data_IF_667407840270
#
_entry.id   IF_667407840270
#
_cell.length_a   1.000
_cell.length_b   1.000
_cell.length_c   1.000
_cell.angle_alpha   90.00
_cell.angle_beta   90.00
_cell.angle_gamma   90.00
#
_symmetry.space_group_name_H-M   'P 1'
#
loop_
_entity.id
_entity.type
_entity.pdbx_description
1 polymer ?
#
# COMPACT_ATOMS: atom_id res chain seq x y z
N UNK A 1 5.67 9.24 -11.58
CA UNK A 1 5.44 8.66 -10.42
C UNK A 1 4.10 9.49 -9.93
N UNK A 2 3.60 8.84 -9.00
CA UNK A 2 2.27 9.75 -8.50
C UNK A 2 2.68 9.32 -6.93
N UNK A 3 2.07 9.95 -5.88
CA UNK A 3 1.41 9.73 -4.50
C UNK A 3 0.07 9.16 -3.81
N UNK A 4 -0.42 8.27 -4.08
CA UNK A 4 -1.32 7.68 -4.01
C UNK A 4 -1.81 7.89 -2.59
N UNK A 5 -1.13 8.02 -1.24
CA UNK A 5 -2.04 7.68 -0.02
C UNK A 5 -0.46 8.56 0.95
N UNK A 6 -1.41 8.92 2.09
CA UNK A 6 -0.62 9.16 3.20
C UNK A 6 -1.06 8.56 4.39
N UNK A 7 0.24 7.88 4.67
CA UNK A 7 -0.71 7.28 6.07
C UNK A 7 -0.10 8.05 7.65
N UNK A 8 -0.67 8.32 8.71
CA UNK A 8 -0.01 8.14 9.86
C UNK A 8 0.18 7.09 10.55
N UNK A 9 1.50 7.11 10.93
CA UNK A 9 1.99 6.05 11.70
C UNK A 9 1.12 5.46 13.25
N UNK A 10 1.27 4.06 13.05
CA UNK A 10 0.40 4.17 14.78
C UNK A 10 1.94 4.21 15.76
N UNK A 11 1.23 4.64 17.01
CA UNK A 11 2.49 4.89 17.86
C UNK A 11 3.25 5.98 18.03
N UNK A 12 2.82 7.31 17.48
CA UNK A 12 3.52 8.68 17.12
C UNK A 12 4.59 8.15 16.28
N UNK A 13 4.82 7.37 15.32
CA UNK A 13 5.84 6.80 14.43
C UNK A 13 6.03 7.46 13.12
N UNK A 14 5.31 8.76 13.32
CA UNK A 14 5.18 9.97 11.99
C UNK A 14 4.41 9.70 10.67
N UNK A 15 4.86 9.93 9.57
CA UNK A 15 3.93 9.71 8.67
C UNK A 15 4.60 9.23 7.92
N UNK A 16 3.98 8.51 6.50
CA UNK A 16 4.46 7.59 5.38
C UNK A 16 3.69 8.05 4.49
N UNK A 17 4.39 8.13 3.08
CA UNK A 17 3.85 8.04 2.03
C UNK A 17 3.87 6.84 0.92
N UNK A 18 2.67 6.85 0.15
CA UNK A 18 2.96 5.38 -0.42
C UNK A 18 3.16 6.11 -2.15
N UNK A 19 3.84 5.49 -2.80
CA UNK A 19 4.20 6.13 -4.62
C UNK A 19 3.15 4.84 -4.81
N UNK A 20 3.24 5.28 -6.37
CA UNK A 20 3.22 4.35 -7.36
C UNK A 20 4.29 4.64 -8.67
N UNK A 21 4.91 3.71 -9.42
CA UNK A 21 5.37 4.22 -10.31
C UNK A 21 5.65 3.31 -11.10
N UNK A 22 5.09 3.69 -12.57
CA UNK A 22 5.03 3.03 -13.97
C UNK A 22 6.54 3.07 -14.87
N UNK A 23 6.88 2.29 -15.07
CA UNK A 23 8.27 2.41 -15.79
C UNK A 23 7.73 1.63 -17.64
N UNK A 24 7.51 2.30 -18.39
CA UNK A 24 6.78 1.79 -20.28
C UNK A 24 8.02 1.85 -20.51
N UNK A 25 8.64 0.75 -21.29
CA UNK A 25 9.56 0.52 -22.34
C UNK A 25 9.19 0.35 -23.59
N UNK A 26 9.95 0.83 -24.69
CA UNK A 26 9.41 0.54 -26.08
C UNK A 26 9.20 -0.85 -26.30
N UNK A 27 9.85 -1.97 -25.31
CA UNK A 27 10.10 -3.39 -25.89
C UNK A 27 9.24 -4.64 -24.93
N UNK A 28 8.19 -3.94 -24.60
CA UNK A 28 7.66 -5.06 -23.53
C UNK A 28 6.14 -4.26 -22.65
N UNK A 29 5.29 -4.37 -22.37
CA UNK A 29 4.33 -4.21 -21.40
C UNK A 29 4.83 -3.77 -19.96
N UNK A 30 4.74 -2.13 -19.62
CA UNK A 30 5.72 -1.80 -18.81
C UNK A 30 5.47 -2.49 -17.35
N UNK A 31 6.25 -2.26 -16.85
CA UNK A 31 6.52 -2.58 -15.01
C UNK A 31 5.97 -1.06 -14.24
N UNK A 32 5.35 -1.61 -13.05
CA UNK A 32 4.93 -1.07 -11.97
C UNK A 32 5.38 -1.27 -10.32
N UNK A 33 5.86 -0.03 -9.90
CA UNK A 33 6.51 -0.43 -9.27
C UNK A 33 5.53 0.49 -7.83
N UNK A 34 5.46 -0.61 -6.52
CA UNK A 34 4.56 0.51 -5.51
C UNK A 34 5.98 0.40 -4.35
N UNK A 35 5.62 1.87 -3.54
CA UNK A 35 6.71 2.30 -2.89
C UNK A 35 6.41 2.45 -1.62
N UNK A 36 6.77 2.41 -0.51
CA UNK A 36 6.46 2.86 0.92
C UNK A 36 7.68 3.87 1.47
N UNK A 37 7.60 5.08 1.92
CA UNK A 37 8.19 5.83 2.46
C UNK A 37 8.11 6.42 3.68
N UNK A 38 8.65 6.11 4.58
CA UNK A 38 8.35 6.39 6.09
C UNK A 38 9.16 7.93 6.09
N UNK A 39 8.68 9.10 6.82
CA UNK A 39 9.21 10.68 6.96
C UNK A 39 9.91 10.54 8.48
N UNK A 40 10.19 9.27 8.73
CA UNK A 40 11.13 9.24 10.17
C UNK A 40 12.33 10.10 9.84
N UNK A 41 12.16 10.70 10.60
CA UNK A 41 13.62 12.10 11.14
C UNK A 41 14.43 12.28 9.91
N UNK A 42 14.55 11.95 8.37
CA UNK A 42 14.63 12.50 7.83
C UNK A 42 14.35 12.13 6.42
N UNK A 43 13.96 13.05 5.27
CA UNK A 43 13.88 13.09 4.04
C UNK A 43 14.88 12.45 3.18
N UNK A 44 15.69 11.38 3.19
CA UNK A 44 16.63 10.49 2.70
C UNK A 44 16.08 9.14 3.04
N UNK A 45 15.15 9.34 3.73
CA UNK A 45 14.71 7.59 3.99
C UNK A 45 14.64 6.98 2.73
N UNK A 46 15.13 6.03 2.89
CA UNK A 46 15.01 4.92 1.33
C UNK A 46 13.80 4.59 1.45
N UNK A 47 12.83 4.70 0.28
CA UNK A 47 11.62 3.99 0.00
C UNK A 47 11.89 2.36 -0.43
N UNK A 48 11.29 1.76 0.58
CA UNK A 48 11.13 0.11 0.49
C UNK A 48 9.99 -0.15 -0.97
N UNK A 49 10.10 -0.77 -1.96
CA UNK A 49 9.73 -1.55 -2.89
C UNK A 49 8.31 -2.93 -2.40
N UNK A 50 7.11 -2.14 -2.08
CA UNK A 50 6.13 -3.55 -1.27
C UNK A 50 4.85 -3.84 -2.34
N UNK A 51 5.40 -3.87 -3.59
CA UNK A 51 4.62 -4.95 -4.52
C UNK A 51 5.71 -4.32 -6.27
N UNK A 52 5.61 -5.03 -7.19
CA UNK A 52 5.71 -5.19 -8.38
C UNK A 52 5.20 -5.92 -9.14
N UNK A 53 4.86 -5.09 -10.14
CA UNK A 53 3.59 -6.09 -11.26
C UNK A 53 4.00 -5.58 -12.63
N UNK A 54 4.02 -6.55 -13.69
CA UNK A 54 4.20 -6.85 -15.25
C UNK A 54 2.88 -6.36 -15.55
N UNK A 55 2.90 -6.16 -17.02
CA UNK A 55 1.69 -6.45 -17.78
C UNK A 55 0.62 -5.46 -17.20
N UNK A 56 0.46 -4.83 -16.35
CA UNK A 56 -0.75 -4.55 -15.82
C UNK A 56 -0.86 -2.40 -16.20
N UNK A 57 -2.44 -2.53 -16.22
CA UNK A 57 -2.57 -1.14 -16.26
C UNK A 57 -2.36 -0.14 -14.88
N UNK A 58 -2.00 -0.32 -13.92
CA UNK A 58 -2.02 0.01 -12.91
C UNK A 58 -0.97 1.17 -12.77
N UNK A 59 -1.37 2.26 -12.17
CA UNK A 59 -0.75 3.41 -12.22
C UNK A 59 -0.58 4.26 -13.42
N UNK A 60 -1.49 3.61 -14.47
CA UNK A 60 -1.91 4.91 -15.56
C UNK A 60 -3.11 5.70 -15.83
N UNK A 61 -3.41 5.79 -16.62
CA UNK A 61 -5.04 6.64 -16.99
C UNK A 61 -5.99 5.21 -16.44
N UNK A 62 -5.43 4.18 -17.65
CA UNK A 62 -6.60 3.09 -17.49
C UNK A 62 -6.52 2.15 -16.29
N UNK A 63 -5.58 2.17 -15.25
CA UNK A 63 -5.55 1.64 -13.60
C UNK A 63 -4.82 2.93 -13.17
N UNK A 64 -6.19 3.37 -12.81
CA UNK A 64 -5.95 4.67 -11.50
C UNK A 64 -5.96 4.14 -10.40
N UNK A 65 -6.52 3.00 -10.06
CA UNK A 65 -7.15 2.67 -8.41
C UNK A 65 -6.02 1.10 -7.79
N UNK A 66 -5.28 1.37 -7.05
CA UNK A 66 -4.54 0.59 -6.23
C UNK A 66 -4.76 0.20 -4.83
N UNK A 67 -4.24 -0.89 -4.41
CA UNK A 67 -4.51 -1.01 -3.01
C UNK A 67 -2.55 -1.52 -2.76
N UNK A 68 -1.81 -1.58 -1.39
CA UNK A 68 -0.57 -2.39 -1.63
C UNK A 68 -0.90 -2.07 0.22
N UNK A 69 0.48 -3.81 0.94
CA UNK A 69 0.14 -2.91 1.87
C UNK A 69 2.01 -3.74 2.13
N UNK A 70 2.51 -3.06 3.43
CA UNK A 70 3.59 -3.74 4.10
C UNK A 70 3.64 -3.75 5.76
N UNK A 71 4.32 -4.59 5.89
CA UNK A 71 4.77 -5.19 7.13
C UNK A 71 5.63 -3.73 8.40
N UNK A 72 5.81 -3.36 8.78
CA UNK A 72 6.46 -2.17 9.85
C UNK A 72 6.21 -2.29 11.13
N UNK A 73 7.65 -1.69 11.73
CA UNK A 73 7.46 -2.01 12.98
C UNK A 73 7.94 -0.57 14.13
N UNK A 74 7.28 -0.64 14.84
CA UNK A 74 6.98 1.06 15.77
C UNK A 74 8.18 1.09 16.76
N UNK A 75 8.62 2.62 17.14
CA UNK A 75 9.76 2.15 17.67
C UNK A 75 9.53 1.78 19.43
N UNK A 76 8.74 0.91 19.35
CA UNK A 76 8.26 0.77 20.47
C UNK A 76 8.23 -1.55 20.64
N UNK A 77 8.83 -1.74 19.00
CA UNK A 77 9.17 -2.96 18.74
C UNK A 77 7.84 -3.38 18.58
N UNK A 78 6.64 -3.05 18.30
CA UNK A 78 5.25 -3.66 17.85
C UNK A 78 5.10 -3.45 16.39
N UNK A 79 4.52 -4.42 15.80
CA UNK A 79 4.31 -5.18 14.87
C UNK A 79 3.18 -4.45 14.58
N UNK A 80 3.29 -4.13 12.93
CA UNK A 80 2.20 -3.83 12.51
C UNK A 80 2.03 -4.07 10.85
N UNK A 81 0.62 -4.79 10.51
CA UNK A 81 0.30 -4.84 8.87
C UNK A 81 -0.32 -3.52 8.27
N UNK A 82 0.39 -2.54 7.55
CA UNK A 82 0.06 -1.10 7.20
C UNK A 82 -0.88 -1.58 5.72
N UNK A 83 -1.77 -0.93 5.39
CA UNK A 83 -2.31 -1.10 4.09
C UNK A 83 -2.72 0.95 3.51
N UNK A 84 -2.91 0.79 2.29
CA UNK A 84 -2.98 2.04 1.58
C UNK A 84 -3.83 1.49 0.41
N UNK A 85 -4.62 2.52 0.43
CA UNK A 85 -5.42 2.58 -1.31
C UNK A 85 -5.16 4.17 -1.46
N UNK A 86 -5.20 4.06 -2.99
CA UNK A 86 -5.71 5.07 -4.10
C UNK A 86 -6.52 6.01 -3.19
N UNK A 87 -7.08 7.12 -4.26
CA UNK A 87 -8.09 8.11 -3.53
C UNK A 87 -9.50 7.58 -3.64
N UNK A 88 -10.00 6.69 -4.45
CA UNK A 88 -10.96 6.33 -4.25
C UNK A 88 -11.95 5.03 -3.86
N UNK A 89 -10.59 4.85 -2.86
CA UNK A 89 -10.57 3.30 -1.59
C UNK A 89 -11.58 4.30 -0.77
N UNK A 90 -12.62 3.13 -0.20
CA UNK A 90 -13.71 3.67 0.98
C UNK A 90 -13.15 2.79 2.24
N UNK A 91 -13.09 1.21 2.29
CA UNK A 91 -12.71 0.62 2.65
C UNK A 91 -11.20 -0.14 2.69
N UNK A 92 -10.53 -0.88 3.38
CA UNK A 92 -9.64 -1.67 3.37
C UNK A 92 -10.00 -2.96 4.51
N UNK A 93 -10.05 -3.91 4.12
CA UNK A 93 -10.51 -5.35 4.81
C UNK A 93 -8.72 -6.48 4.18
N UNK A 94 -8.35 -6.63 5.38
CA UNK A 94 -7.85 -7.13 5.72
C UNK A 94 -8.00 -8.87 6.67
N UNK A 95 -7.82 -10.11 5.81
CA UNK A 95 -8.56 -11.11 6.09
C UNK A 95 -7.13 -12.36 6.34
N UNK A 96 -7.16 -13.55 7.26
CA UNK A 96 -6.47 -14.58 7.03
C UNK A 96 -6.20 -14.96 8.66
N UNK A 97 -4.63 -15.05 9.05
CA UNK A 97 -4.66 -15.30 10.23
C UNK A 97 -4.48 -13.59 10.68
N UNK A 98 -5.16 -13.01 10.60
CA UNK A 98 -5.17 -11.59 11.12
C UNK A 98 -6.47 -10.95 10.24
N UNK A 99 -7.80 -10.69 10.76
CA UNK A 99 -8.89 -10.42 10.43
C UNK A 99 -9.05 -8.65 10.79
N UNK A 100 -9.17 -7.82 9.46
CA UNK A 100 -8.82 -6.29 10.14
C UNK A 100 -10.45 -5.54 9.20
N UNK A 101 -11.12 -4.31 9.43
CA UNK A 101 -11.65 -4.14 8.29
C UNK A 101 -11.54 -2.25 9.01
N UNK A 102 -11.06 -1.75 8.32
CA UNK A 102 -11.38 0.12 8.17
C UNK A 102 -11.94 0.33 7.14
N UNK A 103 -12.78 1.35 7.40
CA UNK A 103 -13.57 2.49 6.27
C UNK A 103 -12.63 3.79 6.52
N UNK A 104 -11.95 3.51 4.85
CA UNK A 104 -10.96 4.66 4.30
C UNK A 104 -9.87 4.37 3.59
N UNK A 105 -9.19 5.00 3.20
CA UNK A 105 -8.17 4.54 2.76
C UNK A 105 -6.64 3.94 3.21
N UNK A 106 -6.85 4.26 4.53
CA UNK A 106 -5.44 3.53 5.25
C UNK A 106 -5.90 2.67 6.29
N UNK A 107 -5.20 1.47 6.30
CA UNK A 107 -5.35 0.51 7.94
C UNK A 107 -3.92 0.50 8.07
N UNK A 108 -3.99 -0.04 9.86
CA UNK A 108 -3.07 -0.22 10.20
C UNK A 108 -3.42 -1.28 11.71
N UNK A 109 -2.58 -2.60 11.66
CA UNK A 109 -3.11 -3.41 12.44
C UNK A 109 -2.00 -3.90 12.85
N UNK A 110 -2.26 -4.51 14.18
CA UNK A 110 -1.18 -5.30 14.59
C UNK A 110 -1.35 -6.63 14.06
N UNK A 111 0.03 -6.67 13.68
CA UNK A 111 0.24 -8.06 13.28
C UNK A 111 1.40 -9.09 13.36
N UNK A 112 1.93 -10.17 13.51
CA UNK A 112 3.22 -11.27 13.16
C UNK A 112 3.89 -10.79 12.14
N UNK A 113 5.37 -11.02 12.35
CA UNK A 113 5.97 -10.60 10.79
C UNK A 113 5.38 -11.26 9.88
N UNK A 114 5.69 -12.34 9.95
CA UNK A 114 5.19 -13.38 9.28
C UNK A 114 3.71 -14.19 8.69
N UNK A 115 2.60 -12.72 9.16
CA UNK A 115 1.58 -12.86 9.00
C UNK A 115 0.93 -13.10 7.65
N UNK A 116 0.35 -14.41 7.19
CA UNK A 116 -0.24 -15.10 6.14
C UNK A 116 -1.67 -13.99 5.71
N UNK A 117 -1.85 -13.26 5.31
CA UNK A 117 -3.12 -12.49 4.57
C UNK A 117 -2.89 -11.76 3.87
N UNK A 118 -4.17 -11.71 3.44
CA UNK A 118 -5.03 -11.35 1.98
C UNK A 118 -5.81 -9.81 2.29
N UNK A 119 -5.08 -8.72 1.72
CA UNK A 119 -5.82 -7.46 1.67
C UNK A 119 -6.19 -6.98 0.44
N UNK A 120 -7.51 -6.62 1.22
CA UNK A 120 -8.52 -6.20 -0.37
C UNK A 120 -9.26 -4.48 -0.11
N UNK A 121 -9.42 -3.66 -1.04
CA UNK A 121 -9.91 -2.60 -0.90
C UNK A 121 -11.08 -2.62 -1.44
N UNK A 122 -12.09 -1.89 -1.06
CA UNK A 122 -13.59 -1.51 -1.63
C UNK A 122 -13.64 0.20 -2.39
N UNK A 123 -13.74 0.13 -3.39
CA UNK A 123 -14.13 1.61 -4.41
C UNK A 123 -14.96 2.10 -4.07
N UNK A 124 -15.03 3.17 -4.12
CA UNK A 124 -16.72 4.55 -3.94
C UNK A 124 -17.81 3.70 -4.99
N UNK A 125 -17.58 3.31 -6.28
CA UNK A 125 -18.55 3.00 -6.99
C UNK A 125 -19.08 1.71 -6.63
N UNK A 126 -18.43 0.56 -6.22
CA UNK A 126 -19.31 -0.69 -6.59
C UNK A 126 -17.65 -1.84 -6.41
N UNK A 127 -16.66 -1.21 -6.65
CA UNK A 127 -15.65 -2.58 -7.03
C UNK A 127 -14.94 -3.18 -5.84
N UNK A 128 -14.42 -4.23 -5.85
CA UNK A 128 -13.35 -4.72 -5.17
C UNK A 128 -12.04 -4.88 -5.71
N UNK A 129 -11.22 -4.63 -4.92
CA UNK A 129 -9.31 -4.55 -5.97
C UNK A 129 -8.73 -4.98 -4.99
N UNK A 130 -7.96 -6.00 -5.57
CA UNK A 130 -6.95 -7.08 -4.81
C UNK A 130 -5.51 -6.13 -5.00
N UNK A 131 -4.70 -6.52 -3.98
CA UNK A 131 -3.53 -5.79 -3.85
C UNK A 131 -2.24 -6.55 -5.24
N UNK A 132 -1.75 -5.52 -5.77
CA UNK A 132 -1.04 -5.21 -6.84
C UNK A 132 0.47 -5.72 -6.90
N UNK A 133 0.85 -6.82 -7.34
CA UNK A 133 2.13 -7.18 -7.72
C UNK A 133 2.36 -8.38 -6.17
N UNK A 134 1.15 -8.74 -5.44
CA UNK A 134 1.99 -9.34 -4.31
C UNK A 134 2.05 -11.11 -4.52
#
# INVERSE_FOLDING_TARGET
>A
QWDFAKQELPEDGGRAVWSCTRASTWRGPGSVLLQFRTSAESATAPAEVVGRARSTAACSRFGQHVVASTRWTAGSGHRYLLAAGSRDVTRITVTGEVDAERRGRTLAVRAPEDARVTVRARLADGEELGEVGR
#
